data_IF_500474040058
#
_entry.id   IF_500474040058
#
_cell.length_a   1.000
_cell.length_b   1.000
_cell.length_c   1.000
_cell.angle_alpha   90.00
_cell.angle_beta   90.00
_cell.angle_gamma   90.00
#
_symmetry.space_group_name_H-M   'P 1'
#
loop_
_entity.id
_entity.type
_entity.pdbx_description
1 polymer ?
#
# COMPACT_ATOMS: atom_id res chain seq x y z
N UNK A 1 -3.77 0.74 18.16
CA UNK A 1 -3.57 2.46 17.18
C UNK A 1 -1.59 2.00 17.92
N UNK A 2 -1.17 1.50 18.12
CA UNK A 2 0.43 1.58 18.98
C UNK A 2 1.40 1.26 17.61
N UNK A 3 1.30 0.06 16.30
CA UNK A 3 1.84 -0.35 15.60
C UNK A 3 2.89 0.58 14.63
N UNK A 4 2.00 1.74 14.30
CA UNK A 4 2.44 2.35 13.06
C UNK A 4 3.04 3.00 13.15
N UNK A 5 3.88 3.64 14.35
CA UNK A 5 4.68 4.54 14.83
C UNK A 5 5.84 4.09 15.19
N UNK A 6 5.75 2.72 15.02
CA UNK A 6 7.09 1.99 15.32
C UNK A 6 7.85 1.30 13.62
N UNK A 7 6.92 1.30 13.33
CA UNK A 7 7.28 1.22 11.77
C UNK A 7 7.82 2.48 10.92
N UNK A 8 6.92 3.71 11.46
CA UNK A 8 7.31 5.03 10.56
C UNK A 8 8.39 5.47 10.97
N UNK A 9 8.83 4.99 12.46
CA UNK A 9 10.62 5.38 12.91
C UNK A 9 11.71 4.91 12.68
N UNK A 10 11.21 3.17 12.20
CA UNK A 10 12.41 2.33 11.91
C UNK A 10 12.53 2.98 10.02
N UNK A 11 11.59 3.08 9.29
CA UNK A 11 12.15 3.58 7.99
C UNK A 11 12.56 5.15 7.95
N UNK A 12 12.42 5.79 8.94
CA UNK A 12 13.15 7.23 9.06
C UNK A 12 13.96 7.17 9.69
N UNK A 13 14.61 6.01 10.54
CA UNK A 13 16.42 5.84 11.05
C UNK A 13 16.83 5.25 10.07
N UNK A 14 16.18 4.26 8.94
CA UNK A 14 16.99 3.84 7.75
C UNK A 14 17.10 4.68 6.83
N UNK A 15 16.17 5.64 6.61
CA UNK A 15 16.31 6.46 5.45
C UNK A 15 17.59 7.51 5.53
N UNK A 16 17.58 7.61 6.84
CA UNK A 16 18.68 8.86 7.19
C UNK A 16 20.03 7.99 7.50
N UNK A 17 20.12 6.90 7.71
CA UNK A 17 21.45 6.19 7.34
C UNK A 17 21.67 5.84 6.65
N UNK A 18 21.08 6.11 5.04
CA UNK A 18 21.40 6.16 3.71
C UNK A 18 22.07 7.01 3.31
N UNK A 19 21.19 8.41 3.80
CA UNK A 19 21.83 9.93 3.52
C UNK A 19 23.23 9.57 4.18
N UNK A 20 23.11 9.71 5.41
CA UNK A 20 24.61 9.67 5.93
C UNK A 20 26.11 8.93 5.02
N UNK A 21 26.07 7.92 4.45
CA UNK A 21 27.24 7.40 3.83
C UNK A 21 27.26 7.71 2.41
N UNK A 22 26.06 8.19 1.78
CA UNK A 22 26.18 8.35 0.30
C UNK A 22 27.04 10.16 0.08
N UNK A 23 27.15 10.90 1.24
CA UNK A 23 27.52 11.70 1.13
C UNK A 23 29.30 12.03 1.85
N UNK A 24 29.39 11.25 2.57
CA UNK A 24 31.14 10.83 3.07
C UNK A 24 32.39 10.43 1.71
N UNK A 25 31.49 10.11 0.90
CA UNK A 25 32.58 9.59 -0.29
C UNK A 25 33.08 10.85 -1.44
N UNK A 26 34.42 11.87 -1.15
CA UNK A 26 34.52 12.84 -1.55
C UNK A 26 34.64 12.52 -3.60
N UNK A 27 34.77 11.71 -3.62
CA UNK A 27 35.08 11.40 -5.11
C UNK A 27 34.65 9.58 -5.38
N UNK A 28 33.60 9.58 -5.95
CA UNK A 28 33.19 8.05 -6.24
C UNK A 28 32.80 7.83 -7.71
N UNK A 29 34.66 6.90 -7.23
CA UNK A 29 35.20 6.27 -8.61
C UNK A 29 34.17 4.91 -8.96
N UNK A 30 33.42 5.17 -9.81
CA UNK A 30 32.48 3.77 -10.46
C UNK A 30 33.46 2.75 -11.06
N UNK A 31 34.10 1.87 -10.85
CA UNK A 31 34.26 1.18 -11.45
C UNK A 31 33.39 0.41 -12.83
N UNK A 32 33.57 0.23 -13.74
CA UNK A 32 32.00 0.06 -14.77
C UNK A 32 32.25 -1.62 -15.01
N UNK A 33 33.12 -2.21 -15.08
CA UNK A 33 33.50 -3.62 -15.37
C UNK A 33 33.11 -4.44 -13.42
N UNK A 34 33.52 -3.68 -12.19
CA UNK A 34 32.92 -3.97 -11.12
C UNK A 34 31.34 -3.59 -10.59
N UNK A 35 30.73 -2.62 -11.30
CA UNK A 35 29.16 -2.35 -11.46
C UNK A 35 28.26 -3.17 -12.08
N UNK A 36 28.88 -3.08 -13.27
CA UNK A 36 27.91 -4.60 -14.28
C UNK A 36 28.45 -5.54 -13.52
N UNK A 37 29.52 -6.33 -13.04
CA UNK A 37 29.21 -7.71 -12.40
C UNK A 37 28.40 -7.79 -11.09
N UNK A 38 28.21 -6.39 -10.64
CA UNK A 38 27.00 -6.59 -9.29
C UNK A 38 25.56 -6.28 -9.97
N UNK A 39 25.28 -5.70 -11.35
CA UNK A 39 23.93 -5.65 -12.17
C UNK A 39 23.59 -7.56 -12.54
N UNK A 40 24.34 -8.15 -12.99
CA UNK A 40 24.40 -8.95 -13.43
C UNK A 40 24.16 -10.11 -12.39
N UNK A 41 25.05 -9.98 -11.60
CA UNK A 41 24.72 -10.60 -10.07
C UNK A 41 23.66 -10.42 -9.57
N UNK A 42 22.86 -9.23 -9.49
CA UNK A 42 21.77 -8.96 -8.81
C UNK A 42 20.61 -9.07 -9.62
N UNK A 43 20.41 -8.80 -10.70
CA UNK A 43 19.52 -8.84 -11.71
C UNK A 43 18.30 -9.13 -11.37
N UNK A 44 17.88 -10.39 -10.83
CA UNK A 44 16.70 -10.67 -10.34
C UNK A 44 15.69 -9.59 -8.90
N UNK A 45 16.64 -9.40 -8.03
CA UNK A 45 16.73 -8.87 -7.14
C UNK A 45 16.38 -7.11 -7.29
N UNK A 46 17.08 -6.69 -8.13
CA UNK A 46 16.78 -5.07 -9.13
C UNK A 46 15.53 -5.61 -9.74
N UNK A 47 14.75 -6.44 -10.67
CA UNK A 47 13.78 -6.55 -11.39
C UNK A 47 12.60 -6.24 -10.48
N UNK A 48 12.80 -7.37 -9.35
CA UNK A 48 11.68 -7.78 -8.01
C UNK A 48 11.57 -6.06 -7.22
N UNK A 49 12.32 -5.62 -6.78
CA UNK A 49 12.10 -4.13 -6.50
C UNK A 49 11.54 -2.93 -7.51
N UNK A 50 11.99 -3.51 -8.99
CA UNK A 50 11.47 -2.38 -10.05
C UNK A 50 9.91 -2.88 -9.95
N UNK A 51 9.54 -4.04 -9.75
CA UNK A 51 8.44 -4.38 -10.18
C UNK A 51 7.31 -3.80 -8.95
N UNK A 52 7.66 -4.25 -7.50
CA UNK A 52 7.06 -3.62 -6.38
C UNK A 52 6.89 -1.85 -6.78
N UNK A 53 7.89 -1.38 -6.49
CA UNK A 53 7.78 0.16 -6.94
C UNK A 53 6.76 0.39 -7.69
N UNK A 54 6.62 -0.23 -9.46
CA UNK A 54 5.91 0.12 -10.42
C UNK A 54 4.14 -0.55 -9.73
N UNK A 55 3.47 -1.64 -8.97
CA UNK A 55 2.88 -1.91 -8.28
C UNK A 55 2.86 -0.90 -7.19
N UNK A 56 3.04 -0.32 -6.80
CA UNK A 56 2.81 0.59 -5.80
C UNK A 56 2.43 1.99 -6.71
N UNK A 57 2.80 2.28 -7.94
CA UNK A 57 2.18 3.42 -8.56
C UNK A 57 1.29 3.12 -9.30
N UNK A 58 1.04 2.25 -9.54
CA UNK A 58 0.06 2.22 -10.44
C UNK A 58 -1.58 1.30 -9.44
N UNK A 59 -1.31 0.84 -8.17
CA UNK A 59 -1.83 0.17 -7.30
C UNK A 59 -3.02 1.14 -6.92
N UNK A 60 -2.78 2.49 -6.74
CA UNK A 60 -3.47 3.70 -6.64
C UNK A 60 -4.71 4.07 -7.51
N UNK A 61 -5.12 3.76 -8.56
CA UNK A 61 -6.12 3.71 -9.60
C UNK A 61 -6.99 2.76 -9.31
N UNK A 62 -7.44 2.44 -8.41
CA UNK A 62 -8.48 1.93 -8.00
C UNK A 62 -9.81 2.64 -7.44
N UNK A 63 -10.95 2.44 -8.27
CA UNK A 63 -12.19 3.36 -8.41
C UNK A 63 -12.56 3.18 -6.75
N UNK A 64 -13.08 4.16 -6.25
CA UNK A 64 -13.92 4.49 -5.03
C UNK A 64 -14.98 3.97 -5.57
N UNK A 65 -15.09 2.50 -4.72
CA UNK A 65 -16.06 1.44 -4.10
C UNK A 65 -17.69 1.85 -3.99
N UNK A 66 -18.27 2.49 -4.90
CA UNK A 66 -19.49 3.79 -3.90
C UNK A 66 -20.07 2.16 -3.06
N UNK A 67 -20.19 2.48 -2.15
CA UNK A 67 -20.68 1.92 -1.41
C UNK A 67 -22.67 1.79 -0.99
N UNK A 68 -23.02 0.86 -1.76
CA UNK A 68 -24.80 0.69 -1.72
C UNK A 68 -25.03 0.00 -0.29
N UNK A 69 -25.15 0.99 0.41
CA UNK A 69 -26.32 0.37 1.80
C UNK A 69 -27.94 -0.17 1.51
N UNK A 70 -27.96 -1.25 1.21
CA UNK A 70 -29.56 -1.96 1.19
C UNK A 70 -29.65 -2.32 2.74
N UNK A 71 -30.84 -1.26 3.22
CA UNK A 71 -31.78 -1.45 4.15
C UNK A 71 -32.95 -1.90 3.95
N UNK A 72 -33.16 -3.40 4.83
CA UNK A 72 -34.68 -4.02 4.42
C UNK A 72 -35.53 -4.11 5.87
N UNK A 73 -36.49 -3.01 6.44
CA UNK A 73 -37.00 -2.92 7.33
C UNK A 73 -38.31 -3.65 7.27
N UNK A 74 -38.58 -4.73 8.11
CA UNK A 74 -38.96 -5.78 8.54
C UNK A 74 -40.40 -5.00 9.70
N UNK A 75 -41.73 -4.78 9.08
CA UNK A 75 -42.39 -4.12 10.46
C UNK A 75 -43.26 -5.30 10.82
N UNK A 76 -43.36 -6.28 12.02
CA UNK A 76 -44.09 -6.79 12.56
C UNK A 76 -45.33 -6.49 12.67
N UNK A 77 -46.46 -6.56 13.29
CA UNK A 77 -47.83 -6.32 13.92
C UNK A 77 -47.50 -7.43 15.78
N UNK A 78 -48.05 -6.55 16.80
CA UNK A 78 -47.68 -6.95 18.29
C UNK A 78 -48.25 -8.90 18.01
N UNK A 79 -48.20 -9.50 17.22
CA UNK A 79 -48.25 -11.27 17.48
C UNK A 79 -47.38 -11.52 16.84
N UNK A 80 -46.08 -10.53 16.18
CA UNK A 80 -45.09 -11.51 15.54
C UNK A 80 -45.13 -11.85 14.41
N UNK A 81 -46.38 -11.19 13.79
CA UNK A 81 -46.31 -11.60 12.26
C UNK A 81 -45.77 -10.08 11.40
N UNK A 82 -45.52 -10.82 10.17
CA UNK A 82 -44.93 -10.03 9.21
C UNK A 82 -46.36 -9.30 8.71
N UNK A 83 -46.22 -7.82 8.61
CA UNK A 83 -47.08 -7.21 8.15
C UNK A 83 -46.70 -6.43 6.93
N UNK A 84 -45.10 -5.96 6.52
CA UNK A 84 -44.24 -4.99 5.74
C UNK A 84 -43.17 -5.32 5.43
N UNK A 85 -42.72 -5.27 4.29
CA UNK A 85 -40.96 -5.25 3.63
C UNK A 85 -40.97 -4.53 3.12
N UNK A 86 -40.15 -3.08 4.25
CA UNK A 86 -39.83 -1.80 2.77
C UNK A 86 -38.08 -2.32 3.04
N UNK A 87 -37.56 -2.07 1.49
CA UNK A 87 -36.12 -2.05 1.12
C UNK A 87 -36.19 -0.90 0.70
N UNK A 88 -35.02 0.08 1.29
CA UNK A 88 -34.61 1.05 0.43
C UNK A 88 -32.86 1.12 0.27
N UNK A 89 -33.10 1.30 -0.97
CA UNK A 89 -30.96 1.56 -1.57
C UNK A 89 -30.54 2.58 -1.30
N UNK A 90 -29.72 2.80 -0.27
CA UNK A 90 -29.06 4.55 -0.12
C UNK A 90 -27.84 3.73 -0.86
N UNK A 91 -26.79 4.73 -2.08
CA UNK A 91 -25.95 4.70 -2.52
C UNK A 91 -25.34 5.83 -1.88
N UNK A 92 -24.54 5.78 -1.02
CA UNK A 92 -22.97 6.69 -1.02
C UNK A 92 -21.82 7.03 -1.99
#
# INVERSE_FOLDING_TARGET
MKHIRIGYLLVTTWLLAITTEIFAQDKIVIDKDQAAGFLERNWIWLSIVALAILIIIFSGSGRRRASTTTTTKVVKDDVGNVTRVETTKTSE
#
